data_IF_294157669279
#
_entry.id   IF_294157669279
#
_cell.length_a   1.000
_cell.length_b   1.000
_cell.length_c   1.000
_cell.angle_alpha   90.00
_cell.angle_beta   90.00
_cell.angle_gamma   90.00
#
_symmetry.space_group_name_H-M   'P 1'
#
loop_
_entity.id
_entity.type
_entity.pdbx_description
1 polymer ?
#
# COMPACT_ATOMS: atom_id res chain seq x y z
N UNK A 1 -8.26 0.66 18.95
CA UNK A 1 -8.79 1.42 17.90
C UNK A 1 -7.94 2.41 17.42
N UNK A 2 -7.73 2.53 16.29
CA UNK A 2 -6.53 3.31 15.33
C UNK A 2 -7.36 4.30 15.37
N UNK A 3 -6.39 5.64 15.75
CA UNK A 3 -7.44 7.02 15.63
C UNK A 3 -7.27 7.24 14.18
N UNK A 4 -8.31 7.74 13.81
CA UNK A 4 -8.68 8.40 12.66
C UNK A 4 -7.50 9.53 12.58
N UNK A 5 -6.36 9.41 11.82
CA UNK A 5 -5.35 10.57 11.50
C UNK A 5 -3.60 10.45 11.59
N UNK A 6 -3.63 8.99 11.96
CA UNK A 6 -2.53 8.74 12.17
C UNK A 6 -2.23 7.78 10.72
N UNK A 7 -1.25 8.79 9.86
CA UNK A 7 -0.65 8.31 8.77
C UNK A 7 0.78 7.77 9.19
N UNK A 8 1.04 6.14 9.49
CA UNK A 8 2.35 5.92 9.61
C UNK A 8 3.10 5.70 8.71
N UNK A 9 3.98 6.32 8.55
CA UNK A 9 5.32 6.15 7.80
C UNK A 9 6.29 5.18 8.52
N UNK A 10 6.22 3.96 7.87
CA UNK A 10 7.79 2.71 7.98
C UNK A 10 8.44 2.40 7.36
N UNK A 11 9.49 3.05 7.78
CA UNK A 11 10.76 1.96 6.60
C UNK A 11 11.20 0.67 7.63
N UNK A 12 12.11 0.00 6.11
CA UNK A 12 12.43 -0.92 6.60
C UNK A 12 13.59 -0.92 5.48
N UNK A 13 14.83 -1.16 5.85
CA UNK A 13 15.85 -1.52 4.79
C UNK A 13 15.62 -2.16 3.91
N UNK A 14 16.08 -2.36 2.73
CA UNK A 14 16.09 -3.01 1.22
C UNK A 14 17.08 -3.55 1.39
N UNK A 15 16.55 -5.04 1.71
CA UNK A 15 17.64 -6.54 1.54
C UNK A 15 18.35 -6.86 0.23
N UNK A 16 17.72 -7.01 -0.66
CA UNK A 16 18.33 -7.29 -1.97
C UNK A 16 17.72 -6.52 -2.70
N UNK A 17 16.85 -5.52 -3.05
CA UNK A 17 16.14 -4.44 -3.91
C UNK A 17 15.38 -5.06 -4.81
N UNK A 18 14.60 -6.40 -4.54
CA UNK A 18 13.56 -6.86 -5.10
C UNK A 18 12.43 -6.76 -4.37
N UNK A 19 11.68 -6.03 -4.80
CA UNK A 19 10.21 -5.72 -4.10
C UNK A 19 10.14 -6.60 -3.40
N UNK A 20 9.37 -7.73 -4.04
CA UNK A 20 9.43 -9.02 -3.37
C UNK A 20 9.83 -9.96 -1.70
N UNK A 21 11.08 -9.63 -2.53
CA UNK A 21 11.76 -10.06 -1.10
C UNK A 21 11.72 -9.24 -0.23
N UNK A 22 11.65 -7.84 -0.72
CA UNK A 22 12.12 -6.69 0.67
C UNK A 22 10.71 -6.64 1.03
N UNK A 23 9.77 -6.58 0.49
CA UNK A 23 8.58 -6.81 1.26
C UNK A 23 8.19 -8.28 2.02
N UNK A 24 8.46 -9.19 1.68
CA UNK A 24 8.59 -10.58 2.21
C UNK A 24 9.73 -10.01 3.36
N UNK A 25 10.76 -9.58 3.55
CA UNK A 25 11.25 -9.24 4.64
C UNK A 25 10.34 -8.32 5.64
N UNK A 26 10.12 -7.49 5.17
CA UNK A 26 9.58 -6.22 5.87
C UNK A 26 8.31 -7.08 6.98
N UNK A 27 7.62 -7.84 6.18
CA UNK A 27 6.59 -8.75 6.79
C UNK A 27 6.97 -9.83 8.13
N UNK A 28 8.17 -10.24 7.85
CA UNK A 28 9.34 -10.97 8.47
C UNK A 28 9.10 -10.46 9.65
N UNK A 29 9.95 -9.50 9.68
CA UNK A 29 11.34 -9.12 10.27
C UNK A 29 10.10 -7.41 11.33
N UNK A 30 9.29 -7.00 10.90
CA UNK A 30 8.54 -5.86 11.16
C UNK A 30 7.20 -5.72 12.00
N UNK A 31 6.29 -6.89 10.69
CA UNK A 31 4.89 -7.32 11.26
C UNK A 31 5.10 -8.79 12.16
N UNK A 32 5.91 -9.56 12.16
CA UNK A 32 6.79 -10.88 12.68
C UNK A 32 5.40 -11.52 12.08
N UNK A 33 5.45 -11.38 10.90
CA UNK A 33 4.19 -12.64 10.14
C UNK A 33 5.20 -13.22 9.36
N UNK A 34 5.49 -14.75 9.01
CA UNK A 34 5.77 -15.37 8.04
C UNK A 34 5.08 -15.51 6.69
N UNK A 35 5.37 -14.69 6.05
CA UNK A 35 4.78 -14.31 4.73
C UNK A 35 5.40 -14.83 3.73
N UNK A 36 5.00 -15.21 2.33
CA UNK A 36 5.55 -15.70 0.83
C UNK A 36 4.83 -14.25 0.29
N UNK A 37 5.53 -13.85 -0.28
CA UNK A 37 5.17 -12.55 -1.31
C UNK A 37 5.87 -12.99 -2.59
N UNK A 38 5.00 -12.79 -3.76
CA UNK A 38 5.72 -13.09 -5.32
C UNK A 38 5.28 -12.18 -5.97
N UNK A 39 5.93 -11.70 -7.16
CA UNK A 39 5.54 -10.37 -7.53
C UNK A 39 5.56 -10.53 -9.29
N UNK A 40 5.53 -10.09 -10.27
CA UNK A 40 5.73 -10.40 -11.48
C UNK A 40 5.10 -9.36 -12.83
N UNK A 41 5.71 -9.44 -13.22
CA UNK A 41 5.84 -8.58 -14.77
C UNK A 41 6.42 -8.80 -15.79
N UNK A 42 5.35 -9.22 -16.72
CA UNK A 42 5.99 -9.60 -17.81
C UNK A 42 5.63 -8.51 -19.14
N UNK A 43 6.86 -7.67 -19.59
CA UNK A 43 7.42 -7.04 -20.51
C UNK A 43 7.09 -7.48 -22.07
N UNK A 44 6.39 -6.64 -23.11
CA UNK A 44 6.53 -7.05 -24.46
C UNK A 44 6.84 -5.51 -24.99
N UNK A 45 7.35 -5.41 -26.61
CA UNK A 45 7.45 -4.15 -26.68
C UNK A 45 6.40 -2.89 -26.76
N UNK A 46 5.38 -3.77 -26.85
CA UNK A 46 4.14 -2.92 -27.14
C UNK A 46 3.69 -2.12 -25.13
N UNK A 47 4.06 -2.98 -24.44
CA UNK A 47 4.77 -2.20 -23.04
C UNK A 47 4.14 -3.57 -22.53
N UNK A 48 3.60 -3.17 -20.97
CA UNK A 48 2.91 -4.54 -20.25
C UNK A 48 1.97 -5.43 -20.36
N UNK A 49 2.73 -6.59 -20.68
CA UNK A 49 1.40 -7.42 -21.10
C UNK A 49 1.27 -8.30 -20.12
N UNK A 50 1.35 -8.56 -18.91
CA UNK A 50 0.77 -8.82 -18.03
C UNK A 50 1.68 -8.91 -16.46
N UNK A 51 0.65 -8.17 -15.23
CA UNK A 51 1.48 -7.72 -13.92
C UNK A 51 0.65 -8.28 -13.01
N UNK A 52 1.20 -9.08 -11.81
CA UNK A 52 0.38 -9.41 -10.71
C UNK A 52 1.41 -9.77 -9.41
N UNK A 53 0.51 -10.41 -8.71
CA UNK A 53 1.38 -10.83 -7.55
C UNK A 53 0.33 -11.34 -6.65
N UNK A 54 0.92 -11.94 -5.46
CA UNK A 54 -0.11 -12.88 -4.33
C UNK A 54 1.47 -12.37 -3.05
N UNK A 55 0.20 -12.40 -1.91
CA UNK A 55 0.97 -12.32 -0.52
C UNK A 55 0.23 -13.81 0.06
N UNK A 56 1.04 -14.46 0.84
CA UNK A 56 0.48 -15.79 1.62
C UNK A 56 0.83 -15.83 2.89
N UNK A 57 -0.14 -15.60 4.04
CA UNK A 57 0.25 -15.61 5.23
C UNK A 57 -0.26 -16.83 5.55
N UNK A 58 0.31 -17.53 6.87
CA UNK A 58 -0.51 -18.94 7.78
C UNK A 58 -1.51 -18.25 8.72
N UNK A 59 -2.15 -18.95 8.78
CA UNK A 59 -3.40 -18.50 10.26
C UNK A 59 -2.31 -19.38 11.47
N UNK A 60 -2.50 -18.57 12.34
CA UNK A 60 -1.75 -18.83 14.00
C UNK A 60 -1.81 -20.15 14.20
N UNK A 61 -3.12 -21.03 13.71
CA UNK A 61 -3.15 -22.38 13.77
C UNK A 61 -2.51 -23.01 12.77
N UNK A 62 -1.86 -22.35 11.58
CA UNK A 62 -1.58 -23.66 10.72
C UNK A 62 -0.40 -24.59 11.04
N UNK A 63 -0.68 -25.70 11.14
CA UNK A 63 0.58 -26.25 11.54
C UNK A 63 1.96 -26.71 10.29
N UNK A 64 3.00 -27.10 10.80
CA UNK A 64 3.99 -26.80 9.72
C UNK A 64 4.22 -27.59 8.71
N UNK A 65 3.17 -28.66 8.55
CA UNK A 65 3.02 -29.58 7.69
C UNK A 65 2.07 -28.92 6.23
N UNK A 66 1.59 -28.41 6.98
CA UNK A 66 0.05 -27.06 6.04
C UNK A 66 1.23 -26.08 5.15
N UNK A 67 2.69 -25.37 6.36
CA UNK A 67 3.19 -24.98 5.56
C UNK A 67 3.80 -25.43 4.30
N UNK A 68 4.59 -26.43 5.08
CA UNK A 68 5.38 -26.85 4.49
C UNK A 68 4.85 -27.51 2.73
N UNK A 69 3.49 -27.60 2.97
CA UNK A 69 2.51 -28.18 1.60
C UNK A 69 2.74 -27.05 1.13
N UNK A 70 2.23 -25.73 1.34
CA UNK A 70 2.22 -24.80 0.51
C UNK A 70 3.34 -23.71 -0.03
N UNK A 71 4.94 -24.10 0.83
CA UNK A 71 5.96 -24.07 -0.16
C UNK A 71 6.38 -24.61 -0.77
N UNK A 72 6.39 -26.18 -0.86
CA UNK A 72 6.49 -26.60 -2.12
C UNK A 72 5.18 -26.74 -3.29
N UNK A 73 4.03 -26.45 -3.41
CA UNK A 73 3.01 -25.64 -4.30
C UNK A 73 3.56 -24.50 -4.86
N UNK A 74 3.90 -23.43 -3.99
CA UNK A 74 4.43 -22.16 -4.28
C UNK A 74 5.36 -22.65 -5.49
N UNK A 75 6.92 -23.44 -4.91
CA UNK A 75 7.43 -23.97 -5.81
C UNK A 75 6.90 -24.28 -7.03
N UNK A 76 6.76 -25.52 -6.97
CA UNK A 76 5.76 -26.01 -8.46
C UNK A 76 4.85 -25.37 -9.34
N UNK A 77 4.40 -24.38 -8.59
CA UNK A 77 3.36 -23.63 -9.41
C UNK A 77 4.19 -22.48 -10.19
N UNK A 78 5.37 -21.65 -10.29
CA UNK A 78 6.37 -20.95 -10.71
C UNK A 78 5.92 -19.61 -11.02
N UNK A 79 6.38 -18.49 -11.80
CA UNK A 79 6.64 -17.16 -12.08
C UNK A 79 4.68 -17.17 -12.28
N UNK A 80 4.06 -16.12 -11.19
CA UNK A 80 2.99 -15.53 -11.24
C UNK A 80 2.84 -14.81 -12.83
N UNK A 81 3.53 -14.09 -13.36
CA UNK A 81 3.75 -13.14 -14.76
C UNK A 81 3.18 -14.51 -15.40
N UNK A 82 3.87 -15.59 -15.82
CA UNK A 82 3.54 -16.91 -16.28
C UNK A 82 2.00 -17.45 -16.40
N UNK A 83 1.52 -17.60 -14.99
CA UNK A 83 0.26 -18.11 -14.36
C UNK A 83 -0.65 -17.17 -15.28
N UNK A 84 -0.42 -15.78 -14.99
CA UNK A 84 -1.49 -14.46 -15.65
C UNK A 84 -1.42 -14.48 -17.21
N UNK A 85 -0.33 -14.49 -18.00
CA UNK A 85 -0.32 -14.61 -19.24
C UNK A 85 -0.68 -15.98 -19.78
N UNK A 86 -0.85 -17.08 -19.40
CA UNK A 86 -1.99 -18.73 -19.56
C UNK A 86 -3.13 -17.83 -19.53
N UNK A 87 -3.60 -16.73 -19.17
CA UNK A 87 -5.05 -16.70 -18.47
C UNK A 87 -5.74 -17.07 -17.42
N UNK A 88 -4.93 -17.60 -16.60
CA UNK A 88 -5.36 -18.51 -15.22
C UNK A 88 -6.15 -17.28 -14.28
N UNK A 89 -7.75 -17.71 -13.95
CA UNK A 89 -8.28 -16.69 -12.99
C UNK A 89 -7.73 -16.80 -11.71
N UNK A 90 -7.97 -16.36 -10.94
CA UNK A 90 -7.12 -15.70 -9.47
C UNK A 90 -7.32 -16.86 -8.29
N UNK A 91 -8.54 -17.61 -8.99
CA UNK A 91 -8.92 -18.89 -8.08
C UNK A 91 -8.20 -19.89 -8.31
N UNK A 92 -7.91 -20.02 -9.89
CA UNK A 92 -7.26 -21.05 -10.32
C UNK A 92 -5.67 -20.74 -9.95
N UNK A 93 -5.10 -19.73 -9.67
CA UNK A 93 -3.90 -19.17 -9.62
C UNK A 93 -3.58 -19.83 -7.90
N UNK A 94 -4.76 -19.18 -7.08
CA UNK A 94 -5.13 -19.44 -5.60
C UNK A 94 -4.74 -20.90 -5.64
N UNK A 95 -5.61 -22.10 -6.32
CA UNK A 95 -5.58 -23.22 -5.83
C UNK A 95 -4.13 -23.74 -6.28
N UNK A 96 -3.70 -23.20 -7.25
CA UNK A 96 -2.03 -23.42 -7.92
C UNK A 96 -0.84 -23.41 -6.65
N UNK A 97 -1.14 -22.19 -5.99
CA UNK A 97 0.06 -21.86 -5.32
C UNK A 97 -0.25 -22.31 -4.04
N UNK A 98 -2.10 -22.75 -3.56
CA UNK A 98 -2.01 -23.18 -2.32
C UNK A 98 -2.02 -24.83 -1.89
N UNK A 99 -1.78 -25.61 -3.45
CA UNK A 99 -2.15 -26.81 -3.37
C UNK A 99 -3.32 -27.23 -2.71
N UNK A 100 -4.09 -26.69 -2.77
CA UNK A 100 -5.95 -26.78 -2.33
C UNK A 100 -7.16 -26.75 -3.31
N UNK A 101 -7.65 -27.59 -3.36
CA UNK A 101 -8.96 -27.55 -4.16
C UNK A 101 -10.04 -26.64 -4.07
N UNK A 102 -9.96 -26.76 -2.36
CA UNK A 102 -11.32 -26.26 -1.84
C UNK A 102 -10.60 -24.74 -1.15
N UNK A 103 -10.16 -23.84 -2.05
CA UNK A 103 -10.04 -22.66 -1.45
C UNK A 103 -11.46 -21.41 -1.52
N UNK A 104 -11.54 -21.30 -0.60
CA UNK A 104 -13.17 -20.20 -0.33
C UNK A 104 -12.09 -18.48 -0.91
N UNK A 105 -13.28 -18.27 -0.95
CA UNK A 105 -12.80 -16.71 -1.90
C UNK A 105 -13.81 -16.05 -0.42
N UNK A 106 -13.20 -14.97 -0.07
CA UNK A 106 -13.89 -14.22 0.99
C UNK A 106 -14.69 -12.66 0.19
N UNK A 107 -13.78 -12.20 -0.38
CA UNK A 107 -14.39 -10.91 -1.09
C UNK A 107 -13.60 -11.00 -2.71
N UNK A 108 -14.82 -11.09 -3.37
CA UNK A 108 -14.59 -10.99 -5.33
C UNK A 108 -14.77 -9.38 -5.66
N UNK A 109 -14.31 -8.98 -6.92
CA UNK A 109 -14.34 -7.63 -7.36
C UNK A 109 -13.90 -6.43 -6.37
N UNK A 110 -13.00 -6.73 -5.66
CA UNK A 110 -11.90 -5.53 -5.15
C UNK A 110 -11.63 -5.04 -6.14
N UNK A 111 -12.20 -3.31 -6.44
CA UNK A 111 -11.73 -2.17 -7.55
C UNK A 111 -10.47 -1.63 -7.01
N UNK A 112 -9.53 -1.68 -6.92
CA UNK A 112 -8.06 -0.85 -6.52
C UNK A 112 -8.23 0.64 -6.86
N UNK A 113 -8.59 1.35 -5.96
CA UNK A 113 -8.35 2.70 -6.69
C UNK A 113 -7.21 3.76 -6.52
N UNK A 114 -6.59 4.26 -7.01
CA UNK A 114 -5.69 5.78 -6.36
C UNK A 114 -6.39 6.58 -5.53
N UNK A 115 -6.72 6.60 -4.74
CA UNK A 115 -7.03 7.71 -4.11
C UNK A 115 -6.53 8.55 -2.99
N UNK A 116 -6.52 9.33 -2.52
CA UNK A 116 -5.71 10.33 -1.47
C UNK A 116 -7.14 10.85 -0.26
N UNK A 117 -7.09 10.31 0.77
CA UNK A 117 -8.19 11.55 1.46
C UNK A 117 -8.00 13.16 2.04
N UNK A 118 -6.84 13.67 1.47
CA UNK A 118 -6.39 14.78 1.19
C UNK A 118 -7.43 16.11 1.37
N UNK A 119 -7.71 16.89 2.07
CA UNK A 119 -9.07 17.65 2.26
C UNK A 119 -8.41 19.01 2.19
N UNK A 120 -8.67 20.18 1.80
CA UNK A 120 -8.60 21.26 2.44
C UNK A 120 -8.85 22.00 3.74
N UNK A 121 -10.14 21.32 4.18
CA UNK A 121 -10.04 20.98 5.89
C UNK A 121 -9.09 20.40 6.28
N UNK A 122 -8.73 19.34 6.20
CA UNK A 122 -7.48 18.52 6.66
C UNK A 122 -5.93 19.31 6.62
N UNK A 123 -5.71 20.21 5.54
CA UNK A 123 -4.97 21.06 5.64
C UNK A 123 -4.93 22.11 6.45
N UNK A 124 -6.22 22.76 6.59
CA UNK A 124 -6.08 23.95 7.74
C UNK A 124 -5.58 23.47 8.94
N UNK A 125 -6.30 21.90 9.62
CA UNK A 125 -6.08 22.06 10.51
C UNK A 125 -4.88 21.61 10.82
N UNK A 126 -4.14 21.38 10.06
CA UNK A 126 -2.31 21.29 9.90
C UNK A 126 -1.73 22.88 10.20
N UNK A 127 -2.09 24.02 9.57
CA UNK A 127 -1.86 24.91 9.80
C UNK A 127 -2.45 25.50 10.83
N UNK A 128 -3.80 25.42 11.64
CA UNK A 128 -3.77 25.58 12.68
C UNK A 128 -2.68 24.96 13.90
N UNK A 129 -1.97 23.96 13.90
CA UNK A 129 -1.15 23.65 14.44
C UNK A 129 0.56 24.07 14.79
N UNK A 130 0.66 25.16 13.34
CA UNK A 130 2.20 25.75 13.20
C UNK A 130 2.48 26.32 14.56
N UNK A 131 0.96 27.03 15.01
CA UNK A 131 0.97 27.71 16.38
C UNK A 131 0.41 29.61 15.68
N UNK A 132 0.17 30.45 16.65
CA UNK A 132 -0.44 31.70 16.61
C UNK A 132 0.30 32.44 15.15
N UNK A 133 1.35 32.20 16.36
CA UNK A 133 2.68 33.51 15.51
C UNK A 133 3.28 33.32 14.56
N UNK A 134 3.33 32.17 14.09
CA UNK A 134 3.98 31.86 12.77
C UNK A 134 3.02 32.04 11.93
N UNK A 135 1.14 31.47 12.07
CA UNK A 135 0.45 31.86 11.04
C UNK A 135 0.13 33.41 10.79
N UNK A 136 -0.01 34.05 11.95
CA UNK A 136 0.14 35.53 12.17
C UNK A 136 1.06 36.08 11.00
N UNK A 137 2.36 35.62 11.15
CA UNK A 137 3.67 35.75 9.98
C UNK A 137 3.13 35.99 8.83
N UNK A 138 2.98 34.72 8.79
CA UNK A 138 2.87 34.58 7.04
C UNK A 138 1.70 35.31 6.65
N UNK A 139 0.51 35.51 7.40
CA UNK A 139 -0.49 35.71 6.94
C UNK A 139 -0.03 37.63 6.68
N UNK A 140 0.92 38.37 7.37
CA UNK A 140 1.34 39.73 7.15
C UNK A 140 2.47 39.88 6.59
N UNK A 141 3.14 38.74 5.93
CA UNK A 141 4.54 38.91 4.84
C UNK A 141 3.54 38.60 3.51
N UNK A 142 3.21 37.53 3.60
CA UNK A 142 2.46 36.37 2.34
C UNK A 142 1.09 36.88 1.97
N UNK A 143 0.52 36.93 2.86
CA UNK A 143 -0.90 37.50 2.40
C UNK A 143 -1.41 35.94 2.03
N UNK A 144 -0.67 35.22 1.41
CA UNK A 144 -1.34 33.87 1.14
C UNK A 144 -0.90 32.34 2.01
N UNK A 145 -1.03 31.45 1.56
CA UNK A 145 -0.14 30.09 1.87
C UNK A 145 -0.47 28.78 0.73
N UNK A 146 0.30 28.35 0.29
CA UNK A 146 0.51 26.89 -0.25
C UNK A 146 0.46 25.76 0.26
N UNK A 147 0.05 24.32 0.40
CA UNK A 147 0.44 23.42 1.28
C UNK A 147 -0.08 22.70 -0.32
N UNK A 148 0.81 21.85 -0.28
CA UNK A 148 1.22 20.39 -0.98
C UNK A 148 1.03 19.23 0.01
N UNK A 149 -0.25 18.17 -0.49
CA UNK A 149 0.23 17.04 0.06
C UNK A 149 0.86 16.65 -0.28
N UNK A 150 2.10 15.36 0.40
CA UNK A 150 2.86 14.34 0.59
C UNK A 150 3.03 13.51 -0.38
N UNK A 151 1.64 13.07 -0.91
CA UNK A 151 0.93 11.53 -0.94
C UNK A 151 0.54 12.03 -2.38
N UNK A 152 0.20 13.03 -2.92
CA UNK A 152 -0.81 12.89 -4.21
C UNK A 152 -0.26 14.55 -4.53
N UNK A 153 0.53 14.97 -4.49
CA UNK A 153 0.96 16.20 -4.72
C UNK A 153 0.08 17.20 -4.99
N UNK A 154 -1.32 16.90 -4.58
CA UNK A 154 -2.14 18.16 -4.68
C UNK A 154 -2.08 19.45 -3.89
N UNK A 155 -2.01 20.20 -4.44
CA UNK A 155 -1.81 22.15 -3.97
C UNK A 155 -3.24 22.72 -3.19
N UNK A 156 -3.21 22.77 -2.67
CA UNK A 156 -3.96 24.03 -1.50
C UNK A 156 -4.03 24.95 -0.98
N UNK A 157 -4.39 25.92 -1.84
CA UNK A 157 -3.70 27.80 -1.73
C UNK A 157 -5.07 27.80 -0.66
N UNK A 158 -4.70 28.74 -0.08
CA UNK A 158 -5.49 29.46 1.31
C UNK A 158 -5.20 31.45 1.22
N UNK A 159 -6.19 31.70 0.69
CA UNK A 159 -6.22 33.22 1.00
C UNK A 159 -5.98 33.80 2.25
N UNK A 160 -5.41 35.04 2.55
CA UNK A 160 -5.48 35.83 3.60
C UNK A 160 -7.03 35.76 4.87
N UNK A 161 -8.55 35.82 3.70
CA UNK A 161 -8.98 36.05 4.73
C UNK A 161 -9.51 34.26 5.46
N UNK A 162 -8.62 33.33 4.40
CA UNK A 162 -8.65 31.86 5.22
C UNK A 162 -8.31 31.75 6.02
N UNK A 163 -6.74 32.20 5.86
CA UNK A 163 -6.03 32.16 6.86
C UNK A 163 -6.03 32.62 8.34
N UNK A 164 -6.91 34.06 8.49
CA UNK A 164 -7.47 34.94 9.47
C UNK A 164 -8.53 34.14 10.15
N UNK A 165 -9.42 33.21 9.31
CA UNK A 165 -10.67 32.37 9.88
C UNK A 165 -9.69 30.92 10.64
N UNK A 166 -8.54 30.58 10.17
CA UNK A 166 -7.72 29.75 10.71
C UNK A 166 -7.65 29.82 12.37
N UNK A 167 -7.26 31.08 12.53
CA UNK A 167 -7.01 31.80 14.29
C UNK A 167 -7.34 32.37 14.90
N UNK A 168 -8.91 31.92 14.46
CA UNK A 168 -10.27 32.04 15.24
C UNK A 168 -10.45 31.31 15.81
#
# INVERSE_FOLDING_TARGET
>A
SRGLGDVYKRQSPLTSGEIADDFTNYFVKSEQRQSAVALGVLVNKDGVKAAGGYLINPMPDSTEEEIAKVEQSIFKAGAISKMLDENLSLLEIAKKITGDEDVKVLEENITPIYECDCSKEHMSEGLAKIGKEELEDIINKDGKAELVCHFCNKKYEFSKEELEGILK
#
